data_IF_019701641222
#
_entry.id   IF_019701641222
#
_cell.length_a   1.000
_cell.length_b   1.000
_cell.length_c   1.000
_cell.angle_alpha   90.00
_cell.angle_beta   90.00
_cell.angle_gamma   90.00
#
_symmetry.space_group_name_H-M   'P 1'
#
loop_
_entity.id
_entity.type
_entity.pdbx_description
1 polymer ?
#
# COMPACT_ATOMS: atom_id res chain seq x y z
N UNK A 1 -58.21 -9.27 -19.53
CA UNK A 1 -58.11 -7.89 -18.12
C UNK A 1 -56.99 -9.13 -17.80
N UNK A 2 -55.58 -8.91 -17.78
CA UNK A 2 -55.18 -9.98 -16.60
C UNK A 2 -54.61 -9.50 -15.73
N UNK A 3 -54.36 -9.74 -14.74
CA UNK A 3 -54.18 -9.95 -13.10
C UNK A 3 -52.41 -10.19 -13.44
N UNK A 4 -51.72 -8.86 -13.47
CA UNK A 4 -50.26 -8.96 -13.08
C UNK A 4 -50.23 -9.83 -11.65
N UNK A 5 -50.22 -11.25 -11.23
CA UNK A 5 -49.49 -11.43 -10.00
C UNK A 5 -48.36 -10.91 -9.36
N UNK A 6 -48.00 -10.07 -8.27
CA UNK A 6 -47.17 -9.33 -7.33
C UNK A 6 -46.31 -10.61 -6.94
N UNK A 7 -45.71 -11.66 -7.36
CA UNK A 7 -44.90 -12.44 -6.71
C UNK A 7 -44.11 -13.09 -7.40
N UNK A 8 -41.98 -12.26 -7.22
CA UNK A 8 -40.82 -12.44 -7.14
C UNK A 8 -39.68 -11.33 -6.35
N UNK A 9 -40.50 -10.94 -5.20
CA UNK A 9 -39.14 -10.62 -5.03
C UNK A 9 -38.53 -11.26 -3.95
N UNK A 10 -37.21 -11.75 -4.73
CA UNK A 10 -36.29 -12.24 -3.91
C UNK A 10 -36.26 -12.53 -2.45
N UNK A 11 -36.85 -13.22 -1.76
CA UNK A 11 -37.03 -12.75 -0.23
C UNK A 11 -35.41 -13.87 0.42
N UNK A 12 -34.68 -13.33 0.94
CA UNK A 12 -32.87 -13.72 1.60
C UNK A 12 -33.44 -14.52 2.31
N UNK A 13 -32.81 -16.09 2.54
CA UNK A 13 -33.05 -16.92 3.24
C UNK A 13 -32.47 -16.38 4.83
N UNK A 14 -32.92 -17.67 5.98
CA UNK A 14 -33.14 -17.08 7.40
C UNK A 14 -31.07 -17.12 7.07
N UNK A 15 -31.11 -17.67 7.00
CA UNK A 15 -29.14 -17.95 6.67
C UNK A 15 -28.43 -16.75 5.84
N UNK A 16 -28.87 -16.58 4.73
CA UNK A 16 -28.32 -15.39 4.18
C UNK A 16 -28.70 -14.20 5.10
N UNK A 17 -29.51 -14.04 5.68
CA UNK A 17 -29.96 -12.89 6.48
C UNK A 17 -28.94 -12.92 7.98
N UNK A 18 -28.66 -13.94 8.45
CA UNK A 18 -27.99 -13.98 9.38
C UNK A 18 -26.38 -13.82 9.00
N UNK A 19 -26.00 -13.81 7.86
CA UNK A 19 -24.80 -14.14 7.37
C UNK A 19 -24.68 -12.70 6.80
N UNK A 20 -25.30 -11.84 6.42
CA UNK A 20 -25.67 -10.39 6.47
C UNK A 20 -25.43 -9.38 7.49
N UNK A 21 -26.25 -10.10 9.08
CA UNK A 21 -25.76 -9.60 10.15
C UNK A 21 -24.71 -9.95 10.28
N UNK A 22 -24.11 -10.88 10.27
CA UNK A 22 -22.78 -11.18 11.11
C UNK A 22 -21.61 -9.97 10.12
N UNK A 23 -22.06 -10.30 8.71
CA UNK A 23 -20.97 -9.12 8.29
C UNK A 23 -21.04 -8.13 8.58
N UNK A 24 -22.46 -7.46 8.89
CA UNK A 24 -22.74 -5.44 8.95
C UNK A 24 -22.08 -5.45 10.75
N UNK A 25 -22.22 -6.20 11.74
CA UNK A 25 -21.52 -6.21 12.65
C UNK A 25 -20.35 -6.13 12.67
N UNK A 26 -19.49 -7.73 12.17
CA UNK A 26 -18.07 -7.52 12.29
C UNK A 26 -17.26 -5.89 11.47
N UNK A 27 -18.22 -5.70 10.39
CA UNK A 27 -17.80 -3.93 10.18
C UNK A 27 -18.12 -3.05 11.01
N UNK A 28 -19.08 -3.00 11.47
CA UNK A 28 -19.98 -1.85 12.77
C UNK A 28 -18.84 -1.71 13.52
N UNK A 29 -18.30 -3.02 14.09
CA UNK A 29 -17.02 -3.09 15.36
C UNK A 29 -15.86 -2.79 15.07
N UNK A 30 -15.09 -3.37 13.83
CA UNK A 30 -13.86 -2.79 13.20
C UNK A 30 -14.12 -1.40 13.38
N UNK A 31 -15.61 -1.01 12.65
CA UNK A 31 -15.26 0.91 12.59
C UNK A 31 -15.17 1.75 13.73
N UNK A 32 -15.82 0.74 14.49
CA UNK A 32 -15.36 1.04 16.20
C UNK A 32 -14.23 1.60 16.31
N UNK A 33 -13.64 -0.13 16.72
CA UNK A 33 -12.01 -0.04 16.76
C UNK A 33 -11.28 0.86 16.15
N UNK A 34 -11.73 1.44 15.14
CA UNK A 34 -10.90 2.17 14.23
C UNK A 34 -11.16 3.93 14.10
N UNK A 35 -12.32 4.13 14.59
CA UNK A 35 -12.59 5.40 15.29
C UNK A 35 -11.97 5.26 16.96
N UNK A 36 -12.09 4.06 17.77
CA UNK A 36 -11.44 4.53 18.89
C UNK A 36 -9.74 4.48 19.18
N UNK A 37 -9.05 4.09 17.61
CA UNK A 37 -7.96 4.27 16.76
C UNK A 37 -7.94 5.53 16.90
N UNK A 38 -8.47 6.62 16.50
CA UNK A 38 -8.39 7.82 15.54
C UNK A 38 -8.20 8.49 17.01
N UNK A 39 -9.23 8.18 18.06
CA UNK A 39 -9.52 9.07 19.00
C UNK A 39 -8.57 8.79 20.06
N UNK A 40 -8.09 7.48 20.00
CA UNK A 40 -6.42 7.19 20.85
C UNK A 40 -5.56 7.85 20.55
N UNK A 41 -5.57 8.24 18.77
CA UNK A 41 -4.35 9.04 17.79
C UNK A 41 -4.52 10.57 18.22
N UNK A 42 -5.75 10.90 18.28
CA UNK A 42 -5.77 12.22 18.33
C UNK A 42 -5.61 13.16 20.06
N UNK A 43 -5.92 11.78 20.86
CA UNK A 43 -6.37 12.44 22.08
C UNK A 43 -4.94 11.69 23.13
N UNK A 44 -4.22 10.75 22.78
CA UNK A 44 -3.03 10.31 23.43
C UNK A 44 -1.98 10.02 22.42
N UNK A 45 -1.53 11.07 22.27
CA UNK A 45 -0.16 11.73 21.43
C UNK A 45 1.01 10.09 21.31
N UNK A 46 0.64 9.28 22.41
CA UNK A 46 1.85 8.44 22.53
C UNK A 46 1.61 7.04 22.60
N UNK A 47 0.64 6.70 22.08
CA UNK A 47 -0.20 5.21 21.99
C UNK A 47 0.39 4.57 20.84
N UNK A 48 1.05 3.83 20.04
CA UNK A 48 1.87 3.54 19.11
C UNK A 48 0.25 2.92 18.01
N UNK A 49 0.12 2.97 16.81
CA UNK A 49 -1.20 2.92 15.84
C UNK A 49 -1.00 1.00 16.26
N UNK A 50 -1.70 -0.06 15.95
CA UNK A 50 -1.63 -1.22 15.81
C UNK A 50 -2.67 -1.91 14.58
N UNK A 51 -1.98 -2.62 13.77
CA UNK A 51 -2.94 -3.33 12.75
C UNK A 51 -3.64 -4.43 12.85
N UNK A 52 -3.90 -5.02 13.94
CA UNK A 52 -4.38 -6.18 14.64
C UNK A 52 -5.61 -6.28 14.00
N UNK A 53 -6.46 -5.59 13.84
CA UNK A 53 -7.85 -5.72 12.62
C UNK A 53 -7.95 -5.75 11.20
N UNK A 54 -6.85 -5.68 10.56
CA UNK A 54 -6.42 -6.08 9.31
C UNK A 54 -6.36 -7.45 8.83
N UNK A 55 -6.57 -8.31 7.29
CA UNK A 55 -6.21 -9.63 6.97
C UNK A 55 -5.29 -9.42 5.69
N UNK A 56 -4.14 -9.67 6.22
CA UNK A 56 -3.46 -10.05 5.18
C UNK A 56 -2.25 -8.95 5.29
N UNK A 57 -1.92 -8.68 6.32
CA UNK A 57 -0.31 -8.05 6.59
C UNK A 57 0.61 -8.08 6.55
N UNK A 58 1.72 -7.60 5.93
CA UNK A 58 3.48 -7.64 6.21
C UNK A 58 3.41 -7.99 8.10
N UNK A 59 4.27 -8.76 8.62
CA UNK A 59 5.00 -8.86 9.81
C UNK A 59 4.89 -7.29 10.43
N UNK A 60 5.46 -6.82 11.62
CA UNK A 60 5.53 -5.67 11.91
C UNK A 60 6.96 -5.39 11.82
N UNK A 61 7.98 -6.31 11.64
CA UNK A 61 9.39 -6.18 10.79
C UNK A 61 9.14 -5.94 9.78
N UNK A 62 8.63 -6.44 8.73
CA UNK A 62 8.53 -6.22 7.19
C UNK A 62 7.88 -4.70 7.06
N UNK A 63 6.95 -4.43 7.81
CA UNK A 63 6.38 -3.26 8.00
C UNK A 63 6.94 -1.93 7.86
N UNK A 64 8.13 -2.17 9.33
CA UNK A 64 8.98 -1.05 10.25
C UNK A 64 9.99 -1.52 9.14
N UNK A 65 10.50 -1.88 8.63
CA UNK A 65 11.81 -1.97 7.37
C UNK A 65 11.64 -1.18 6.02
N UNK A 66 10.42 -1.87 5.72
CA UNK A 66 9.57 -0.71 4.27
C UNK A 66 9.27 0.97 5.13
N UNK A 67 8.85 0.76 5.84
CA UNK A 67 8.46 2.34 6.51
C UNK A 67 9.89 3.42 6.44
N UNK A 68 11.05 2.07 7.51
CA UNK A 68 12.26 3.39 7.70
C UNK A 68 12.77 3.78 6.41
N UNK A 69 12.80 2.49 5.21
CA UNK A 69 13.43 2.84 3.83
C UNK A 69 12.63 4.17 2.75
N UNK A 70 11.34 4.00 3.35
CA UNK A 70 11.02 5.22 3.15
C UNK A 70 11.31 6.47 3.24
N UNK A 71 11.43 6.02 5.02
CA UNK A 71 11.67 7.91 5.56
C UNK A 71 12.81 7.88 5.71
N UNK A 72 14.29 7.16 5.04
CA UNK A 72 15.69 7.00 4.86
C UNK A 72 16.02 8.64 4.67
N UNK A 73 16.31 9.77 5.03
CA UNK A 73 17.01 10.60 4.61
C UNK A 73 15.82 11.71 4.24
N UNK A 74 14.24 11.26 4.15
CA UNK A 74 12.96 11.84 3.96
C UNK A 74 13.49 13.37 4.90
N UNK A 75 13.20 14.50 4.25
CA UNK A 75 12.79 16.10 4.78
C UNK A 75 11.53 16.44 4.71
N UNK A 76 10.96 17.69 4.84
CA UNK A 76 9.98 18.11 4.86
C UNK A 76 9.24 18.58 3.51
N UNK A 77 10.39 18.23 2.67
CA UNK A 77 10.09 18.82 0.84
C UNK A 77 9.73 17.00 0.74
N UNK A 78 10.32 15.96 1.25
CA UNK A 78 9.71 14.74 0.50
C UNK A 78 8.23 14.64 0.62
N UNK A 79 7.91 13.88 -0.95
CA UNK A 79 6.63 13.45 -0.66
C UNK A 79 6.48 11.87 -0.94
N UNK A 80 5.74 11.46 0.07
CA UNK A 80 5.84 9.63 0.07
C UNK A 80 4.31 9.03 -0.37
N UNK A 81 4.01 8.52 -0.90
CA UNK A 81 2.73 7.62 -1.72
C UNK A 81 3.17 6.53 -1.25
N UNK A 82 2.25 5.76 -0.12
CA UNK A 82 1.69 3.98 0.16
C UNK A 82 0.55 4.13 -0.81
N UNK A 83 0.33 2.76 -1.92
CA UNK A 83 -0.19 2.41 -2.52
C UNK A 83 -0.37 0.90 -1.90
N UNK A 84 -2.01 0.83 -1.71
CA UNK A 84 -2.25 -0.70 -1.61
C UNK A 84 -1.52 -1.22 -0.15
N UNK A 85 -0.63 -0.62 0.91
CA UNK A 85 0.55 -0.97 1.48
C UNK A 85 -0.11 -0.58 3.05
N UNK A 86 -0.89 -0.97 3.50
CA UNK A 86 -1.77 0.00 4.59
C UNK A 86 -1.05 -0.21 5.95
N UNK A 87 -0.29 -1.48 5.95
CA UNK A 87 0.48 -1.59 7.45
C UNK A 87 1.81 -1.09 7.27
N UNK A 88 2.36 -0.98 6.12
CA UNK A 88 3.66 0.27 5.51
C UNK A 88 3.11 2.03 5.96
N UNK A 89 1.49 2.24 5.72
CA UNK A 89 1.40 3.28 6.27
C UNK A 89 1.21 3.86 7.84
N UNK A 90 0.49 2.52 8.30
CA UNK A 90 0.59 2.62 9.96
C UNK A 90 2.03 2.73 10.49
N UNK A 91 2.93 1.71 10.05
CA UNK A 91 4.49 2.11 11.07
C UNK A 91 5.38 3.59 10.38
N UNK A 92 4.91 3.86 8.95
CA UNK A 92 4.90 5.21 8.40
C UNK A 92 4.79 6.34 9.52
N UNK A 93 3.18 6.53 9.80
CA UNK A 93 2.61 7.31 10.86
C UNK A 93 3.35 6.68 12.16
N UNK A 94 3.52 5.72 12.56
CA UNK A 94 4.31 5.66 14.20
C UNK A 94 5.50 6.51 14.45
N UNK A 95 6.39 6.36 13.13
CA UNK A 95 7.73 6.89 12.80
C UNK A 95 7.51 7.93 12.70
N UNK A 96 7.01 8.42 12.03
CA UNK A 96 7.14 9.91 11.96
C UNK A 96 6.51 11.35 13.30
N UNK A 97 6.13 10.05 14.25
CA UNK A 97 5.52 10.66 15.32
C UNK A 97 6.70 11.12 16.64
N UNK A 98 7.93 10.18 16.17
CA UNK A 98 9.10 10.28 17.00
C UNK A 98 10.00 11.56 16.19
N UNK A 99 9.48 12.07 14.74
CA UNK A 99 10.14 13.01 14.07
C UNK A 99 8.99 14.65 14.64
N UNK A 100 9.87 15.71 14.72
CA UNK A 100 9.34 16.98 14.70
C UNK A 100 8.14 17.43 13.85
N UNK A 101 7.71 17.99 13.82
CA UNK A 101 6.41 18.44 12.39
C UNK A 101 6.84 18.81 11.51
N UNK A 102 7.95 19.84 11.70
CA UNK A 102 8.31 20.77 10.96
C UNK A 102 8.95 20.25 9.95
N UNK A 103 9.84 18.81 10.36
CA UNK A 103 10.80 18.42 9.52
C UNK A 103 9.99 17.28 8.78
N UNK A 104 8.68 16.76 9.08
CA UNK A 104 8.05 15.72 8.82
C UNK A 104 7.51 15.45 7.03
N UNK A 105 8.20 14.55 6.12
CA UNK A 105 7.55 14.85 4.95
C UNK A 105 6.18 14.16 4.89
N UNK A 106 5.81 14.92 3.84
CA UNK A 106 4.23 14.30 3.26
C UNK A 106 3.67 12.99 3.07
N UNK A 107 2.55 12.52 3.23
CA UNK A 107 2.40 11.03 3.18
C UNK A 107 0.94 11.11 2.95
N UNK A 108 1.31 10.50 1.46
CA UNK A 108 -0.55 9.95 1.15
C UNK A 108 -0.34 8.44 1.17
N UNK A 109 -2.13 7.91 1.44
CA UNK A 109 -2.34 6.77 1.69
C UNK A 109 -3.57 6.53 0.39
N UNK A 110 -3.26 5.70 -0.26
CA UNK A 110 -4.12 5.32 -1.70
C UNK A 110 -4.28 3.75 -1.27
N UNK A 111 -5.71 3.79 -0.73
CA UNK A 111 -6.56 2.21 -0.34
C UNK A 111 -8.03 2.07 -0.89
N UNK A 112 -8.14 0.87 -1.16
CA UNK A 112 -9.63 0.98 -1.56
C UNK A 112 -10.58 1.00 -0.27
N UNK A 113 -9.87 0.15 0.74
CA UNK A 113 -10.63 -0.09 1.95
C UNK A 113 -11.06 1.51 2.82
N UNK A 114 -12.53 1.57 2.61
CA UNK A 114 -12.83 3.05 3.17
C UNK A 114 -12.47 3.50 4.55
N UNK A 115 -12.04 1.94 5.72
CA UNK A 115 -11.88 2.09 7.01
C UNK A 115 -11.09 3.40 7.43
N UNK A 116 -9.93 3.36 6.23
CA UNK A 116 -8.27 4.42 6.11
C UNK A 116 -8.92 5.61 5.93
N UNK A 117 -10.09 5.93 5.60
CA UNK A 117 -10.82 7.27 5.42
C UNK A 117 -11.23 8.33 6.89
N UNK A 118 -10.96 7.30 8.14
CA UNK A 118 -10.18 8.49 9.23
C UNK A 118 -8.86 9.36 9.09
N UNK A 119 -7.84 8.97 8.38
CA UNK A 119 -6.98 9.54 8.02
C UNK A 119 -6.57 10.78 7.09
N UNK A 120 -6.30 11.47 6.94
CA UNK A 120 -6.57 13.08 6.49
C UNK A 120 -5.50 12.82 5.06
N UNK A 121 -4.55 11.58 5.18
CA UNK A 121 -3.96 11.07 4.08
C UNK A 121 -4.20 10.15 3.34
N UNK A 122 -5.35 9.86 3.68
CA UNK A 122 -6.17 8.88 2.85
C UNK A 122 -6.91 9.44 1.42
N UNK A 123 -6.69 8.71 0.83
CA UNK A 123 -7.55 8.85 -0.72
C UNK A 123 -8.04 7.15 -1.35
N UNK A 124 -9.32 7.69 -1.39
CA UNK A 124 -9.59 6.47 -1.93
C UNK A 124 -9.33 5.58 -3.26
N UNK A 125 -8.91 4.63 -3.42
CA UNK A 125 -8.40 4.24 -4.86
C UNK A 125 -8.68 2.98 -5.11
N UNK A 126 -9.51 2.94 -6.05
CA UNK A 126 -9.72 1.96 -7.18
C UNK A 126 -8.61 1.42 -8.05
N UNK A 127 -7.92 0.26 -8.02
CA UNK A 127 -7.33 0.17 -9.39
C UNK A 127 -7.81 -0.30 -11.05
N UNK A 128 -9.24 -0.68 -10.76
CA UNK A 128 -10.42 -0.37 -11.17
C UNK A 128 -10.07 1.00 -12.61
N UNK A 129 -10.15 1.90 -11.51
CA UNK A 129 -10.05 3.73 -12.06
C UNK A 129 -8.26 4.49 -11.48
N UNK A 130 -7.58 3.66 -12.39
CA UNK A 130 -6.37 4.03 -11.72
C UNK A 130 -5.78 5.46 -11.84
N UNK A 131 -6.37 6.22 -12.65
CA UNK A 131 -6.29 7.53 -12.79
C UNK A 131 -7.12 8.77 -11.89
N UNK A 132 -8.45 8.26 -11.41
CA UNK A 132 -9.09 8.95 -10.78
C UNK A 132 -8.93 9.29 -9.43
N UNK A 133 -7.58 9.87 -9.15
CA UNK A 133 -6.73 10.78 -8.71
C UNK A 133 -7.02 12.00 -8.39
N UNK A 134 -6.74 12.64 -7.33
CA UNK A 134 -6.81 13.61 -6.84
C UNK A 134 -5.83 15.20 -7.98
N UNK A 135 -5.98 15.82 -8.72
CA UNK A 135 -4.93 16.65 -9.73
C UNK A 135 -4.04 16.81 -9.40
N UNK A 136 -3.69 17.41 -7.98
CA UNK A 136 -2.96 17.56 -6.96
C UNK A 136 -1.70 16.83 -6.89
N UNK A 137 -1.99 15.51 -7.51
CA UNK A 137 -0.86 14.49 -6.84
C UNK A 137 -0.39 14.01 -8.01
N UNK A 138 -0.65 14.87 -9.38
CA UNK A 138 0.41 14.53 -10.21
C UNK A 138 1.39 14.42 -10.63
N UNK A 139 2.35 13.84 -10.79
CA UNK A 139 3.96 14.20 -10.81
C UNK A 139 4.09 15.08 -9.38
N UNK A 140 4.13 14.68 -8.57
CA UNK A 140 4.38 15.50 -7.00
C UNK A 140 5.50 14.41 -5.91
N UNK A 141 5.29 13.26 -6.32
CA UNK A 141 5.99 12.15 -5.46
C UNK A 141 7.51 11.68 -6.07
N UNK A 142 7.80 11.45 -4.53
CA UNK A 142 9.15 11.53 -4.73
C UNK A 142 9.36 10.14 -4.50
N UNK A 143 8.39 9.09 -3.47
CA UNK A 143 8.93 7.69 -2.96
C UNK A 143 7.89 7.04 -2.96
N UNK A 144 7.58 5.84 -3.25
CA UNK A 144 6.67 4.93 -3.46
C UNK A 144 6.68 3.72 -2.91
N UNK A 145 6.16 3.34 -1.82
CA UNK A 145 5.76 1.47 -2.19
C UNK A 145 4.43 1.17 -2.60
N UNK A 146 5.04 0.10 -3.28
CA UNK A 146 3.17 -0.35 -3.91
C UNK A 146 3.08 -2.09 -3.26
N UNK A 147 1.96 -2.16 -3.03
CA UNK A 147 1.68 -3.78 -3.14
C UNK A 147 0.07 -4.12 -3.52
N UNK A 148 0.09 -4.23 -5.28
CA UNK A 148 -0.80 -4.32 -5.72
C UNK A 148 -1.84 -5.57 -5.11
N UNK A 149 -3.10 -5.42 -4.68
CA UNK A 149 -3.53 -6.52 -4.16
C UNK A 149 -3.70 -8.35 -5.01
N UNK A 150 -3.54 -8.24 -6.75
CA UNK A 150 -3.77 -9.09 -6.86
C UNK A 150 -2.53 -9.47 -7.65
N UNK A 151 -2.56 -10.65 -8.21
CA UNK A 151 -1.29 -11.41 -8.55
C UNK A 151 -1.69 -11.74 -10.14
N UNK A 152 -1.84 -10.85 -10.35
CA UNK A 152 -2.33 -11.23 -12.47
C UNK A 152 -1.79 -9.63 -13.11
N UNK A 153 -1.48 -9.88 -14.02
CA UNK A 153 -1.08 -8.64 -15.13
C UNK A 153 -1.76 -7.46 -14.96
N UNK A 154 -3.46 -7.60 -14.83
CA UNK A 154 -4.22 -6.28 -15.00
C UNK A 154 -4.08 -5.53 -14.30
N UNK A 155 -3.56 -6.01 -13.02
CA UNK A 155 -3.69 -5.36 -11.75
C UNK A 155 -2.16 -4.84 -11.74
N UNK A 156 -1.25 -5.47 -11.91
CA UNK A 156 0.06 -5.25 -11.83
C UNK A 156 0.17 -4.05 -12.65
N UNK A 157 -0.41 -3.91 -14.03
CA UNK A 157 -0.38 -2.95 -14.59
C UNK A 157 -0.65 -1.81 -14.64
N UNK A 158 -2.18 -1.86 -14.35
CA UNK A 158 -3.03 -0.57 -13.71
C UNK A 158 -1.75 -0.07 -12.03
N UNK A 159 -1.67 -0.78 -11.43
CA UNK A 159 -0.65 -0.11 -9.86
C UNK A 159 0.31 0.69 -10.62
N UNK A 160 1.34 0.13 -11.71
CA UNK A 160 2.33 0.52 -12.39
C UNK A 160 2.06 1.62 -13.07
N UNK A 161 0.33 1.58 -13.90
CA UNK A 161 0.01 2.99 -14.33
C UNK A 161 0.21 4.59 -13.21
N UNK A 162 -0.38 3.92 -12.08
CA UNK A 162 -0.86 4.87 -11.07
C UNK A 162 0.51 5.45 -10.44
N UNK A 163 1.20 4.51 -10.36
CA UNK A 163 2.98 5.02 -9.93
C UNK A 163 3.58 5.79 -10.83
N UNK A 164 3.83 5.31 -12.41
CA UNK A 164 4.38 6.45 -13.16
C UNK A 164 3.12 7.97 -13.01
N UNK A 165 2.20 8.08 -12.95
CA UNK A 165 1.02 9.17 -12.59
C UNK A 165 1.59 9.89 -11.50
N UNK A 166 2.03 9.49 -10.63
CA UNK A 166 2.45 10.09 -9.58
C UNK A 166 3.96 10.74 -9.17
N UNK A 167 4.76 10.24 -9.78
CA UNK A 167 6.25 10.67 -9.73
C UNK A 167 6.75 11.58 -10.60
N UNK A 168 7.38 12.59 -9.76
CA UNK A 168 7.81 13.77 -10.63
C UNK A 168 8.61 13.55 -11.68
N UNK A 169 9.56 12.30 -11.95
CA UNK A 169 10.22 12.08 -12.81
C UNK A 169 10.25 10.36 -12.62
N UNK A 170 9.99 10.28 -14.10
CA UNK A 170 9.91 8.49 -14.84
C UNK A 170 10.88 8.40 -15.51
N UNK A 171 11.88 7.38 -14.66
CA UNK A 171 12.52 6.91 -15.95
C UNK A 171 14.00 7.73 -16.24
N UNK A 172 14.07 8.99 -15.44
CA UNK A 172 15.48 10.03 -15.25
C UNK A 172 15.29 10.00 -13.95
N UNK A 173 16.24 8.92 -13.67
CA UNK A 173 16.52 8.38 -12.23
C UNK A 173 18.25 9.36 -12.16
N UNK A 174 18.17 10.08 -10.82
CA UNK A 174 19.57 10.97 -10.67
C UNK A 174 20.13 10.03 -9.43
N UNK A 175 21.17 9.43 -9.29
CA UNK A 175 21.67 9.00 -8.05
C UNK A 175 22.26 10.13 -7.33
N UNK A 176 22.42 10.08 -6.29
CA UNK A 176 23.55 10.68 -5.68
C UNK A 176 25.16 10.15 -5.35
N UNK A 177 26.26 10.65 -4.57
CA UNK A 177 27.15 10.11 -4.76
C UNK A 177 27.38 8.71 -3.39
N UNK A 178 26.42 8.07 -3.10
CA UNK A 178 25.78 6.97 -2.67
C UNK A 178 24.82 6.10 -2.95
N UNK A 179 24.77 6.39 -4.30
CA UNK A 179 24.06 5.69 -5.66
C UNK A 179 22.45 5.33 -5.36
N UNK A 180 21.87 6.36 -4.17
CA UNK A 180 20.41 6.39 -3.86
C UNK A 180 19.82 7.18 -4.97
N UNK A 181 18.69 6.86 -5.75
CA UNK A 181 17.86 7.51 -6.53
C UNK A 181 17.24 8.84 -5.84
N UNK A 182 16.95 10.13 -6.94
CA UNK A 182 16.16 10.79 -6.62
C UNK A 182 14.51 10.26 -5.87
N UNK A 183 14.33 9.46 -7.11
CA UNK A 183 12.84 8.58 -7.26
C UNK A 183 13.05 7.38 -6.41
N UNK A 184 12.78 7.15 -5.73
CA UNK A 184 12.18 5.72 -4.96
C UNK A 184 11.52 5.34 -5.03
N UNK A 185 11.17 3.62 -5.31
CA UNK A 185 10.27 2.97 -5.64
C UNK A 185 10.55 1.57 -5.35
N UNK A 186 9.52 0.78 -4.06
CA UNK A 186 9.62 -0.22 -3.88
C UNK A 186 8.05 -0.83 -4.04
N UNK A 187 8.08 -2.47 -4.43
CA UNK A 187 6.87 -2.75 -5.00
C UNK A 187 7.01 -4.03 -4.26
N UNK A 188 6.34 -4.74 -3.71
CA UNK A 188 5.59 -5.73 -2.89
C UNK A 188 5.00 -6.69 -3.42
N UNK A 189 5.06 -7.98 -4.29
CA UNK A 189 4.36 -8.49 -4.47
C UNK A 189 4.69 -10.25 -4.27
N UNK A 190 3.45 -10.98 -5.14
CA UNK A 190 4.10 -12.28 -5.40
C UNK A 190 5.08 -12.44 -6.53
N UNK A 191 5.99 -13.84 -6.12
CA UNK A 191 6.75 -13.89 -7.33
C UNK A 191 6.80 -14.29 -8.70
N UNK A 192 5.73 -15.00 -8.73
CA UNK A 192 4.66 -15.14 -10.33
C UNK A 192 4.20 -14.10 -11.13
N UNK A 193 4.26 -12.83 -10.70
CA UNK A 193 4.28 -11.76 -11.31
C UNK A 193 5.53 -11.18 -11.94
N UNK A 194 6.58 -11.47 -11.30
CA UNK A 194 7.85 -10.81 -11.40
C UNK A 194 8.62 -10.08 -12.76
N UNK A 195 8.29 -10.81 -13.41
CA UNK A 195 8.61 -10.44 -15.16
C UNK A 195 7.64 -9.92 -15.46
N UNK A 196 6.59 -9.42 -14.90
CA UNK A 196 5.22 -8.42 -15.41
C UNK A 196 5.93 -6.80 -14.72
N UNK A 197 6.45 -7.47 -12.96
CA UNK A 197 7.07 -6.37 -12.67
C UNK A 197 8.12 -5.72 -12.92
N UNK A 198 8.54 -6.42 -13.19
CA UNK A 198 9.99 -5.73 -13.89
C UNK A 198 10.20 -5.54 -15.21
N UNK A 199 9.16 -5.83 -16.30
CA UNK A 199 8.82 -5.06 -17.46
C UNK A 199 8.00 -3.65 -17.62
N UNK A 200 7.31 -3.69 -15.92
CA UNK A 200 6.26 -2.46 -16.26
C UNK A 200 6.90 -1.30 -15.68
N UNK A 201 8.15 -1.62 -14.54
CA UNK A 201 8.87 -0.47 -13.59
C UNK A 201 9.57 -0.29 -14.25
N UNK A 202 10.08 -1.33 -15.59
CA UNK A 202 11.47 -1.00 -16.30
C UNK A 202 12.32 0.33 -16.27
N UNK A 203 11.85 1.66 -16.84
CA UNK A 203 12.39 2.49 -16.91
C UNK A 203 12.26 3.67 -15.56
N UNK A 204 11.64 2.63 -14.54
CA UNK A 204 12.43 3.47 -12.99
C UNK A 204 13.79 2.58 -12.71
N UNK A 205 13.86 1.82 -13.43
CA UNK A 205 15.14 0.75 -13.17
C UNK A 205 15.03 -0.30 -11.86
N UNK A 206 13.85 -0.95 -12.09
CA UNK A 206 13.47 -1.52 -10.67
C UNK A 206 14.35 -2.82 -10.96
N UNK A 207 14.47 -3.70 -9.94
CA UNK A 207 15.13 -5.00 -10.50
C UNK A 207 14.44 -5.92 -8.85
N UNK A 208 14.52 -7.47 -9.06
CA UNK A 208 14.34 -8.18 -7.55
C UNK A 208 15.13 -8.31 -7.03
N UNK A 209 14.79 -8.01 -5.42
CA UNK A 209 16.19 -7.91 -4.53
C UNK A 209 15.99 -8.96 -4.03
N UNK A 210 17.07 -9.35 -2.93
CA UNK A 210 17.34 -10.18 -1.88
C UNK A 210 16.40 -10.45 -0.87
N UNK A 211 15.59 -9.29 -0.45
CA UNK A 211 14.52 -9.05 0.68
C UNK A 211 13.31 -10.34 0.55
N UNK A 212 12.68 -10.67 1.45
CA UNK A 212 12.00 -11.51 1.25
C UNK A 212 10.94 -10.51 2.48
N UNK A 213 9.69 -10.32 2.03
CA UNK A 213 8.91 -9.71 3.20
C UNK A 213 7.61 -11.12 3.75
N UNK A 214 7.96 -10.64 4.82
CA UNK A 214 6.93 -11.69 5.55
C UNK A 214 5.40 -11.45 5.60
N UNK A 215 4.41 -12.08 6.60
CA UNK A 215 3.36 -11.65 5.89
C UNK A 215 2.78 -12.40 7.56
N UNK A 216 2.11 -11.69 8.60
CA UNK A 216 1.59 -12.03 9.92
C UNK A 216 1.07 -13.14 9.70
N UNK A 217 -0.11 -13.81 9.14
CA UNK A 217 -1.01 -14.88 8.60
C UNK A 217 -0.49 -15.88 8.11
N UNK A 218 0.54 -15.74 7.34
CA UNK A 218 0.85 -16.77 7.00
C UNK A 218 0.90 -16.84 5.36
N UNK A 219 1.10 -16.14 4.28
CA UNK A 219 0.49 -16.34 2.56
C UNK A 219 0.78 -17.41 2.21
N UNK A 220 0.16 -18.28 1.16
CA UNK A 220 0.81 -19.75 0.38
C UNK A 220 1.77 -18.90 -0.67
N UNK A 221 1.64 -17.89 -0.67
CA UNK A 221 2.35 -17.68 -2.49
C UNK A 221 3.86 -17.13 -1.51
N UNK A 222 5.02 -16.96 -2.08
CA UNK A 222 5.75 -16.44 -2.53
C UNK A 222 5.65 -14.74 -2.74
N UNK A 223 6.14 -14.33 -1.97
CA UNK A 223 5.99 -12.55 -1.98
C UNK A 223 7.61 -12.20 -2.19
N UNK A 224 7.82 -11.76 -3.19
CA UNK A 224 9.37 -11.07 -3.25
C UNK A 224 9.07 -9.54 -2.94
N UNK A 225 10.25 -8.56 -2.73
CA UNK A 225 10.67 -7.35 -3.00
C UNK A 225 11.21 -6.78 -4.64
N UNK A 226 10.73 -5.74 -4.74
CA UNK A 226 11.33 -5.29 -5.98
C UNK A 226 12.31 -3.95 -6.14
N UNK A 227 12.79 -3.19 -6.25
CA UNK A 227 13.36 -1.89 -5.76
C UNK A 227 14.18 -1.77 -6.84
N UNK A 228 13.95 0.26 -6.54
CA UNK A 228 15.22 0.33 -7.95
C UNK A 228 16.42 1.47 -7.20
N UNK A 229 16.76 0.04 -6.17
CA UNK A 229 18.15 1.19 -5.31
C UNK A 229 18.41 0.06 -4.55
N UNK A 230 19.41 -0.21 -4.18
CA UNK A 230 20.21 -1.04 -3.30
C UNK A 230 20.16 -0.60 -2.00
N UNK A 231 20.19 -1.29 -0.48
CA UNK A 231 20.22 -0.42 1.05
C UNK A 231 20.93 -1.17 1.86
N UNK A 232 21.17 -1.48 3.08
CA UNK A 232 21.86 -2.34 3.80
C UNK A 232 21.00 -3.58 3.86
N UNK A 233 19.83 -3.57 3.71
CA UNK A 233 18.43 -5.03 4.20
C UNK A 233 18.56 -5.59 2.96
N UNK A 234 19.07 -5.04 1.85
CA UNK A 234 18.73 -5.71 0.65
C UNK A 234 19.92 -5.40 -0.34
N UNK A 235 20.40 -6.41 -1.48
CA UNK A 235 20.80 -6.23 -3.07
C UNK A 235 20.10 -6.53 -3.67
N UNK A 236 20.44 -6.20 -4.84
CA UNK A 236 19.34 -6.58 -6.46
C UNK A 236 20.13 -8.52 -6.58
N UNK A 237 18.86 -8.96 -6.92
CA UNK A 237 18.74 -10.92 -7.05
C UNK A 237 19.73 -10.39 -8.14
N UNK A 238 20.94 -11.43 -8.44
CA UNK A 238 21.81 -11.74 -9.47
C UNK A 238 20.82 -12.37 -10.25
N UNK A 239 20.78 -12.06 -11.98
CA UNK A 239 20.00 -13.09 -12.78
C UNK A 239 20.27 -14.76 -12.45
N UNK A 240 19.81 -15.19 -12.21
CA UNK A 240 20.31 -16.92 -12.34
C UNK A 240 20.57 -17.06 -13.54
N UNK A 241 21.99 -17.49 -13.38
CA UNK A 241 22.42 -18.02 -14.90
C UNK A 241 21.90 -19.36 -15.28
N UNK A 242 21.20 -19.91 -16.25
CA UNK A 242 20.29 -20.78 -16.99
C UNK A 242 20.97 -21.31 -17.41
N UNK A 243 21.23 -22.41 -15.93
CA UNK A 243 22.42 -23.87 -16.63
C UNK A 243 21.66 -24.71 -16.94
#
# INVERSE_FOLDING_TARGET
>A
MDNIEDDDMPVLSGSALDALKEFYADRDAQLQKFEELKQKAEEQADAPLTMEAFAEDYSNETATLLAQELLRDADAETVIAVVSAPSVFIQVKNLLRMIETEKRPKVHLLEFDRRFDVFPEFTFYDYHDPLKLPPHMKGTVDRVVCDPPFLNEECQTRAALTVRWLFKSWGQVKSDENGMPDSRLIVCTGERVGDIVNRVYRPQGIATTTYLPVHSKGLSNEFYCYANYECEHWKWRKPEESS
#
